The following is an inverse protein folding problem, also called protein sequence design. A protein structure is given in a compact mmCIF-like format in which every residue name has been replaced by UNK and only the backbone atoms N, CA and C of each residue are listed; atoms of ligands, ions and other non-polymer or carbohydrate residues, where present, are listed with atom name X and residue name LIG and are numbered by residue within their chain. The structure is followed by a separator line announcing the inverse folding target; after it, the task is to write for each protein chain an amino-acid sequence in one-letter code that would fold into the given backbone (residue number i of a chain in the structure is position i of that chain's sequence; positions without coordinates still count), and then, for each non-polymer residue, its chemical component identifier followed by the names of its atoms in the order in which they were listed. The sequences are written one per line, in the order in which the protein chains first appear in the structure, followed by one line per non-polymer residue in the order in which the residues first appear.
data_IF_219468303662
#
_entry.id   IF_219468303662
#
_cell.length_a   1.000
_cell.length_b   1.000
_cell.length_c   1.000
_cell.angle_alpha   90.00
_cell.angle_beta   90.00
_cell.angle_gamma   90.00
#
_symmetry.space_group_name_H-M   'P 1'
#
loop_
_entity.id
_entity.type
_entity.pdbx_description
1 polymer ?
#
# COMPACT_ATOMS: atom_id res chain seq x y z
N UNK A 1 9.89 -20.59 4.83
CA UNK A 1 9.87 -19.59 6.11
C UNK A 1 8.65 -20.10 6.84
N UNK A 2 9.32 -19.61 8.10
CA UNK A 2 8.19 -20.34 9.60
C UNK A 2 8.03 -18.71 10.03
N UNK A 3 6.27 -19.02 9.83
CA UNK A 3 5.47 -17.64 10.02
C UNK A 3 5.58 -17.50 11.72
N UNK A 4 5.87 -16.40 11.99
CA UNK A 4 6.03 -15.89 13.52
C UNK A 4 4.59 -15.18 13.54
N UNK A 5 4.01 -15.98 14.89
CA UNK A 5 2.46 -15.16 14.73
C UNK A 5 2.94 -14.22 16.70
N UNK A 6 3.10 -12.80 16.05
CA UNK A 6 3.29 -11.51 16.86
C UNK A 6 2.01 -11.27 17.59
N UNK A 7 1.94 -11.14 18.76
CA UNK A 7 0.94 -10.30 19.63
C UNK A 7 0.84 -9.12 19.68
N UNK A 8 -0.65 -8.35 19.33
CA UNK A 8 -0.82 -7.01 19.59
C UNK A 8 -1.22 -6.33 20.85
N UNK A 9 -1.12 -6.15 21.37
CA UNK A 9 -2.31 -5.57 22.93
C UNK A 9 -1.83 -4.34 23.09
N UNK A 10 -2.99 -3.51 23.52
CA UNK A 10 -3.60 -2.49 23.80
C UNK A 10 -4.34 -1.83 25.54
N UNK A 11 -3.18 -0.82 26.39
CA UNK A 11 -3.72 -0.83 27.55
C UNK A 11 -4.04 0.45 27.62
N UNK A 12 -5.35 0.80 28.06
CA UNK A 12 -5.89 1.69 28.32
C UNK A 12 -6.54 2.56 29.75
N UNK A 13 -5.70 3.01 30.44
CA UNK A 13 -6.52 3.17 31.89
C UNK A 13 -6.84 4.85 31.83
N UNK A 14 -8.29 3.87 32.41
CA UNK A 14 -9.63 5.60 32.84
C UNK A 14 -9.57 4.80 34.21
N UNK A 15 -10.12 5.92 34.59
CA UNK A 15 -10.47 6.27 35.74
C UNK A 15 -12.11 5.97 36.17
N UNK A 16 -12.67 5.20 37.15
CA UNK A 16 -14.00 4.52 37.49
C UNK A 16 -15.06 5.95 37.55
N UNK A 17 -14.50 6.71 37.83
CA UNK A 17 -15.63 7.99 38.13
C UNK A 17 -15.86 8.56 36.35
N UNK A 18 -14.96 8.94 35.51
CA UNK A 18 -14.63 8.97 34.50
C UNK A 18 -15.68 7.96 33.63
N UNK A 19 -16.12 6.93 33.99
CA UNK A 19 -16.63 5.60 33.46
C UNK A 19 -17.79 5.75 33.72
N UNK A 20 -17.81 6.12 34.91
CA UNK A 20 -20.03 6.75 35.38
C UNK A 20 -20.22 8.24 35.33
N UNK A 21 -19.68 8.87 34.93
CA UNK A 21 -20.08 10.66 35.08
C UNK A 21 -19.76 10.71 33.13
N UNK A 22 -19.49 10.07 32.47
CA UNK A 22 -19.40 9.78 30.90
C UNK A 22 -20.90 10.60 30.57
N UNK A 23 -21.03 11.48 29.77
CA UNK A 23 -22.35 11.68 29.15
C UNK A 23 -22.73 10.68 28.09
N UNK A 24 -21.61 9.83 27.59
CA UNK A 24 -21.84 9.06 26.42
C UNK A 24 -21.22 7.78 27.15
N UNK A 25 -20.87 6.60 26.17
CA UNK A 25 -20.52 5.22 26.39
C UNK A 25 -19.09 5.19 26.43
N UNK A 26 -18.67 5.76 27.13
CA UNK A 26 -16.85 5.51 26.99
C UNK A 26 -16.32 4.07 26.93
N UNK A 27 -17.00 2.98 27.25
CA UNK A 27 -16.25 1.98 26.80
C UNK A 27 -16.80 1.02 25.40
N UNK A 28 -17.55 1.64 24.91
CA UNK A 28 -17.75 1.56 23.25
C UNK A 28 -16.89 2.55 22.57
N UNK A 29 -16.39 3.69 22.99
CA UNK A 29 -15.75 4.71 22.08
C UNK A 29 -14.41 4.01 22.14
N UNK A 30 -13.82 3.47 23.07
CA UNK A 30 -12.49 2.60 23.44
C UNK A 30 -12.22 1.76 22.28
N UNK A 31 -13.35 0.71 22.90
CA UNK A 31 -13.66 -0.58 22.00
C UNK A 31 -13.23 -0.18 20.78
N UNK A 32 -14.01 0.76 19.69
CA UNK A 32 -14.04 1.56 18.70
C UNK A 32 -12.62 2.09 17.88
N UNK A 33 -12.05 3.07 18.97
CA UNK A 33 -10.67 3.63 19.27
C UNK A 33 -9.93 2.29 18.75
N UNK A 34 -9.94 1.51 20.23
CA UNK A 34 -8.70 0.17 20.29
C UNK A 34 -9.03 -0.82 18.88
N UNK A 35 -10.00 -0.69 18.41
CA UNK A 35 -10.39 -1.41 17.01
C UNK A 35 -9.46 -0.67 15.83
N UNK A 36 -9.89 0.34 15.69
CA UNK A 36 -9.15 1.29 14.65
C UNK A 36 -7.35 1.22 14.45
N UNK A 37 -6.80 1.38 15.91
CA UNK A 37 -5.84 1.50 16.19
C UNK A 37 -5.07 0.37 16.03
N UNK A 38 -5.73 -0.96 15.97
CA UNK A 38 -4.93 -2.00 15.85
C UNK A 38 -5.07 -2.15 14.36
N UNK A 39 -6.09 -1.92 13.76
CA UNK A 39 -6.17 -1.96 11.77
C UNK A 39 -4.80 -0.92 11.43
N UNK A 40 -4.73 0.43 11.74
CA UNK A 40 -3.26 1.26 11.61
C UNK A 40 -2.53 0.35 11.44
N UNK A 41 -2.18 -0.19 12.81
CA UNK A 41 -1.08 -0.90 13.13
C UNK A 41 -0.56 -2.03 12.51
N UNK A 42 -1.38 -2.95 12.09
CA UNK A 42 -1.38 -4.11 11.23
C UNK A 42 -1.70 -3.87 9.80
N UNK A 43 -1.77 -1.90 9.33
CA UNK A 43 -1.78 -1.91 7.97
C UNK A 43 -0.14 -1.51 7.70
N UNK A 44 0.09 -0.69 8.71
CA UNK A 44 1.66 -0.30 8.17
C UNK A 44 2.50 -1.79 8.41
N UNK A 45 2.03 -2.91 9.55
CA UNK A 45 3.24 -3.94 9.08
C UNK A 45 3.58 -4.71 8.36
N UNK A 46 1.84 -4.74 7.37
CA UNK A 46 1.87 -5.16 6.94
C UNK A 46 2.48 -4.70 5.32
N UNK A 47 2.80 -3.07 4.73
CA UNK A 47 3.84 -2.78 4.02
C UNK A 47 5.72 -2.99 5.05
N UNK A 48 5.43 -2.00 6.17
CA UNK A 48 7.27 -2.31 6.32
C UNK A 48 7.85 -2.64 7.37
N UNK A 49 6.28 -3.96 7.86
CA UNK A 49 7.00 -4.90 8.85
C UNK A 49 8.29 -5.30 8.98
N UNK A 50 9.20 -5.45 10.08
CA UNK A 50 10.54 -5.68 10.22
C UNK A 50 10.39 -7.49 10.38
N UNK A 51 9.52 -8.13 11.22
CA UNK A 51 9.12 -9.59 11.23
C UNK A 51 9.71 -9.88 12.73
N UNK A 52 10.26 -8.57 13.36
CA UNK A 52 11.04 -8.93 14.92
C UNK A 52 9.62 -8.09 15.60
N UNK A 53 8.89 -9.56 16.63
CA UNK A 53 7.60 -8.80 16.98
C UNK A 53 6.30 -8.21 16.68
N UNK A 54 6.72 -7.86 14.89
CA UNK A 54 5.71 -7.52 14.27
C UNK A 54 5.40 -8.23 13.48
N UNK A 55 4.73 -8.15 12.20
CA UNK A 55 4.72 -8.87 11.19
C UNK A 55 5.41 -8.59 10.33
N UNK A 56 6.41 -9.48 9.32
CA UNK A 56 7.52 -9.23 7.99
C UNK A 56 6.39 -8.52 6.87
N UNK A 57 6.59 -7.04 6.58
CA UNK A 57 5.80 -6.48 5.12
C UNK A 57 6.71 -7.21 4.14
N UNK A 58 5.73 -6.29 2.91
CA UNK A 58 6.20 -6.80 1.71
C UNK A 58 7.34 -6.38 1.11
N UNK A 59 7.31 -4.82 1.91
CA UNK A 59 8.74 -4.47 1.47
C UNK A 59 10.12 -4.48 2.12
N UNK A 60 9.89 -5.51 3.04
CA UNK A 60 10.86 -5.97 4.09
C UNK A 60 11.57 -7.56 3.18
N UNK A 61 10.74 -7.91 2.61
CA UNK A 61 11.27 -9.09 2.12
C UNK A 61 12.06 -9.07 1.08
N UNK A 62 13.99 -8.80 1.18
CA UNK A 62 14.71 -8.90 0.04
C UNK A 62 14.82 -10.03 -1.07
N UNK A 63 13.19 -11.07 -1.11
CA UNK A 63 13.06 -12.17 -2.33
C UNK A 63 12.35 -11.74 -3.00
N UNK A 64 11.53 -10.19 -2.68
CA UNK A 64 10.86 -9.33 -3.47
C UNK A 64 11.48 -9.18 -4.70
N UNK A 65 11.14 -9.29 -5.86
CA UNK A 65 11.86 -8.04 -6.98
C UNK A 65 11.26 -7.24 -7.30
N UNK A 66 12.51 -6.31 -7.45
CA UNK A 66 12.72 -4.77 -7.91
C UNK A 66 12.93 -4.56 -9.33
N UNK A 67 11.86 -3.32 -9.68
CA UNK A 67 12.04 -2.80 -10.58
C UNK A 67 12.56 -1.44 -10.58
N UNK A 68 13.71 -1.02 -11.26
CA UNK A 68 14.22 0.22 -10.96
C UNK A 68 13.43 1.37 -12.00
N UNK A 69 12.66 2.19 -11.58
CA UNK A 69 12.28 3.34 -12.52
C UNK A 69 13.12 3.98 -13.87
N UNK A 70 14.09 4.12 -13.33
CA UNK A 70 15.12 4.79 -14.71
C UNK A 70 15.60 5.96 -13.44
N UNK A 71 14.95 6.43 -13.09
CA UNK A 71 15.39 7.94 -12.28
C UNK A 71 15.37 8.17 -10.43
N UNK A 72 16.21 8.23 -9.74
CA UNK A 72 16.06 8.19 -8.55
C UNK A 72 15.28 8.45 -7.54
N UNK A 73 14.56 9.21 -7.88
CA UNK A 73 13.52 10.35 -7.19
C UNK A 73 12.21 10.12 -7.65
N UNK A 74 11.73 9.43 -8.68
CA UNK A 74 10.45 10.24 -9.57
C UNK A 74 10.27 8.51 -9.80
N UNK A 75 8.68 8.05 -10.43
CA UNK A 75 8.45 7.14 -10.55
C UNK A 75 8.41 7.47 -12.40
N UNK A 76 8.22 8.37 -12.75
CA UNK A 76 9.24 8.67 -13.99
C UNK A 76 10.45 8.24 -14.55
N UNK A 77 10.47 7.64 -15.65
CA UNK A 77 12.15 7.61 -16.46
C UNK A 77 12.31 8.96 -16.65
N UNK A 78 13.53 9.06 -17.43
CA UNK A 78 14.47 10.27 -17.60
C UNK A 78 13.54 11.40 -18.61
N UNK A 79 12.99 10.45 -19.18
CA UNK A 79 11.94 11.17 -20.72
C UNK A 79 10.43 11.22 -20.04
N UNK A 80 10.40 10.94 -18.66
CA UNK A 80 9.13 11.25 -17.93
C UNK A 80 8.01 10.33 -18.79
N UNK A 81 8.23 8.77 -19.10
CA UNK A 81 7.82 8.22 -19.25
C UNK A 81 7.11 6.60 -18.30
N UNK A 82 6.55 6.16 -18.49
CA UNK A 82 6.30 4.99 -17.61
C UNK A 82 6.63 3.66 -18.01
N UNK A 83 7.83 3.81 -18.13
CA UNK A 83 8.64 2.56 -18.70
C UNK A 83 8.94 1.07 -17.39
N UNK A 84 9.50 1.67 -16.33
CA UNK A 84 9.51 1.05 -15.07
C UNK A 84 8.34 0.77 -14.87
N UNK A 85 7.16 1.57 -14.66
CA UNK A 85 5.97 0.55 -14.75
C UNK A 85 5.18 -0.94 -15.11
N UNK A 86 6.05 -0.59 -16.88
CA UNK A 86 5.25 -1.72 -17.55
C UNK A 86 6.60 -2.71 -17.51
N UNK A 87 7.63 -2.61 -17.20
CA UNK A 87 8.64 -3.43 -16.51
C UNK A 87 8.20 -4.07 -15.24
N UNK A 88 7.39 -3.70 -14.17
CA UNK A 88 7.59 -4.21 -13.19
C UNK A 88 5.53 -4.82 -13.34
N UNK A 89 5.14 -4.78 -14.10
CA UNK A 89 3.92 -5.69 -14.66
C UNK A 89 4.25 -6.74 -15.63
N UNK A 90 5.35 -6.88 -16.42
CA UNK A 90 5.63 -7.68 -17.41
C UNK A 90 6.72 -8.78 -16.55
N UNK A 91 7.72 -8.13 -14.73
CA UNK A 91 8.29 -9.20 -14.51
C UNK A 91 7.64 -10.54 -13.96
N UNK A 92 6.33 -10.49 -13.44
CA UNK A 92 5.71 -11.29 -12.99
C UNK A 92 4.94 -12.94 -13.71
N UNK A 93 5.57 -13.57 -13.42
CA UNK A 93 5.12 -14.64 -14.13
C UNK A 93 3.16 -14.81 -14.57
N UNK A 94 2.99 -15.01 -15.75
CA UNK A 94 1.32 -15.09 -16.13
C UNK A 94 0.15 -15.63 -15.42
N UNK A 95 0.65 -16.69 -14.64
CA UNK A 95 -0.63 -17.34 -13.41
C UNK A 95 -0.57 -16.15 -12.30
N UNK A 96 0.25 -15.36 -12.04
CA UNK A 96 -0.35 -14.17 -11.38
C UNK A 96 -0.69 -12.82 -11.67
N UNK A 97 -0.88 -12.48 -12.74
CA UNK A 97 -1.24 -11.56 -13.70
C UNK A 97 -2.64 -11.50 -13.71
N UNK A 98 -3.05 -12.35 -13.63
CA UNK A 98 -4.48 -12.79 -13.81
C UNK A 98 -5.25 -11.98 -12.47
N UNK A 99 -5.18 -11.96 -11.62
CA UNK A 99 -5.62 -11.54 -9.96
C UNK A 99 -4.77 -10.48 -9.33
N UNK A 100 -3.56 -9.78 -10.18
CA UNK A 100 -2.55 -8.69 -9.81
C UNK A 100 -3.33 -7.47 -9.53
N UNK A 101 -2.77 -6.73 -8.20
CA UNK A 101 -3.42 -5.29 -8.39
C UNK A 101 -2.37 -4.51 -8.23
N UNK A 102 -2.30 -3.10 -8.03
CA UNK A 102 -1.60 -2.55 -8.13
C UNK A 102 -1.43 -1.87 -6.02
N UNK A 103 -0.54 -2.36 -5.45
CA UNK A 103 -1.02 -1.33 -4.49
C UNK A 103 0.63 0.11 -4.41
N UNK A 104 -0.29 1.44 -3.95
CA UNK A 104 0.70 2.63 -4.39
C UNK A 104 -0.67 3.09 -2.87
N UNK A 105 0.96 4.42 -2.38
CA UNK A 105 -0.02 5.62 -1.60
C UNK A 105 -0.59 6.42 -2.21
N UNK A 106 -1.48 7.78 -1.79
CA UNK A 106 -2.28 8.78 -3.11
C UNK A 106 -1.14 9.76 -3.67
N UNK A 107 -0.11 9.99 -2.84
CA UNK A 107 0.44 11.07 -3.32
C UNK A 107 1.27 10.36 -4.81
N UNK A 108 1.87 9.23 -4.58
CA UNK A 108 2.16 7.92 -6.04
C UNK A 108 1.07 7.85 -6.82
N UNK A 109 -0.33 7.78 -6.44
CA UNK A 109 -1.12 7.93 -7.41
C UNK A 109 -0.88 8.96 -8.09
N UNK A 110 -1.34 10.03 -7.67
CA UNK A 110 -0.88 11.95 -8.29
C UNK A 110 0.12 11.63 -9.06
N UNK A 111 1.05 11.38 -8.94
CA UNK A 111 2.76 11.34 -9.71
C UNK A 111 2.19 10.35 -10.79
N UNK A 112 1.83 8.87 -10.49
CA UNK A 112 1.79 8.19 -11.73
C UNK A 112 0.71 9.12 -12.78
N UNK A 113 -0.48 9.70 -12.55
CA UNK A 113 -1.17 11.17 -13.14
C UNK A 113 -0.83 11.68 -13.90
N UNK A 114 0.22 12.25 -13.45
CA UNK A 114 1.29 13.45 -14.02
C UNK A 114 2.22 12.70 -15.10
N UNK A 115 2.49 11.65 -15.55
CA UNK A 115 2.87 10.57 -16.11
C UNK A 115 2.32 11.31 -18.26
N UNK A 116 3.58 11.57 -18.55
CA UNK A 116 3.08 12.18 -19.84
C UNK A 116 3.94 11.19 -21.16
N UNK A 117 2.94 11.61 -22.52
CA UNK A 117 3.79 10.74 -23.89
C UNK A 117 4.60 11.59 -24.20
N UNK A 118 5.58 11.27 -24.96
CA UNK A 118 6.19 12.28 -26.09
C UNK A 118 5.89 13.35 -26.46
N UNK A 119 4.50 13.80 -26.75
CA UNK A 119 3.59 14.64 -26.78
C UNK A 119 3.15 15.65 -26.04
N UNK A 120 3.84 15.31 -24.53
CA UNK A 120 3.22 16.14 -23.43
C UNK A 120 1.77 15.62 -22.87
N UNK A 121 1.09 14.68 -23.59
CA UNK A 121 -0.01 14.34 -22.90
C UNK A 121 -0.35 13.65 -21.98
N UNK A 122 -1.05 13.57 -21.18
CA UNK A 122 -1.49 12.53 -19.68
C UNK A 122 -1.52 11.02 -20.32
N UNK A 123 -0.81 10.45 -19.68
CA UNK A 123 -1.25 8.84 -20.71
C UNK A 123 -2.36 8.09 -19.96
N UNK A 124 -2.34 8.92 -18.17
CA UNK A 124 -3.42 7.88 -17.68
C UNK A 124 -4.41 9.04 -17.30
N UNK A 125 -5.85 8.21 -17.91
CA UNK A 125 -6.69 9.56 -17.57
C UNK A 125 -7.54 8.35 -16.60
N UNK A 126 -8.19 8.92 -15.12
CA UNK A 126 -9.16 7.96 -14.34
C UNK A 126 -10.39 8.51 -15.22
N UNK A 127 -11.10 7.28 -15.31
CA UNK A 127 -12.52 6.96 -16.09
C UNK A 127 -13.27 8.09 -15.44
N UNK A 128 -13.71 9.39 -16.48
CA UNK A 128 -14.61 10.21 -15.47
C UNK A 128 -15.90 9.44 -16.82
N UNK A 129 -15.96 8.37 -17.09
CA UNK A 129 -16.78 8.13 -17.50
C UNK A 129 -17.35 6.29 -17.05
N UNK A 130 -18.20 6.37 -16.55
CA UNK A 130 -19.42 5.52 -16.64
C UNK A 130 -19.18 4.23 -16.01
N UNK A 131 -18.78 4.69 -14.10
CA UNK A 131 -19.24 3.29 -13.60
C UNK A 131 -18.09 2.32 -13.31
N UNK A 132 -17.37 2.50 -13.89
CA UNK A 132 -15.84 1.64 -14.08
C UNK A 132 -14.90 1.96 -13.15
N UNK A 133 -14.42 0.53 -12.13
CA UNK A 133 -13.56 1.44 -11.08
C UNK A 133 -11.93 1.85 -12.18
N UNK A 134 -11.28 2.56 -11.36
CA UNK A 134 -10.27 3.66 -11.35
C UNK A 134 -8.91 2.37 -12.12
N UNK A 135 -8.18 2.10 -13.16
CA UNK A 135 -7.53 1.18 -13.11
C UNK A 135 -6.01 1.74 -14.17
N UNK A 136 -4.87 1.14 -13.30
CA UNK A 136 -4.02 1.24 -13.85
C UNK A 136 -3.53 0.18 -14.95
N UNK A 137 -3.23 1.25 -16.36
CA UNK A 137 -2.66 -0.10 -17.14
C UNK A 137 -3.68 -1.31 -17.46
N UNK A 138 -4.93 -1.16 -17.13
CA UNK A 138 -6.10 -2.11 -17.11
C UNK A 138 -6.21 -2.76 -15.73
N UNK A 139 -5.13 -3.02 -15.25
CA UNK A 139 -5.44 -3.74 -13.70
C UNK A 139 -6.12 -2.45 -12.33
N UNK A 140 -6.65 -3.27 -11.59
CA UNK A 140 -7.28 -2.68 -10.41
C UNK A 140 -6.05 -1.99 -9.57
N UNK A 141 -6.43 -0.74 -8.71
CA UNK A 141 -5.38 -0.72 -7.97
C UNK A 141 -6.41 -0.35 -6.46
N UNK A 142 -5.01 -0.43 -4.90
CA UNK A 142 -5.78 -0.31 -4.16
C UNK A 142 -5.05 1.09 -3.30
N UNK A 143 -5.62 1.83 -2.23
CA UNK A 143 -4.73 3.20 -1.74
C UNK A 143 -4.28 2.56 -0.80
N UNK A 144 -2.31 2.05 -0.22
CA UNK A 144 -2.44 2.03 1.07
C UNK A 144 -1.70 3.41 1.69
N UNK A 145 -2.18 3.58 2.58
CA UNK A 145 -1.52 4.74 3.04
C UNK A 145 -0.37 4.85 3.71
N UNK A 146 -0.10 3.73 4.19
CA UNK A 146 1.96 3.18 4.74
C UNK A 146 2.76 2.81 3.53
N UNK A 147 2.19 3.11 2.45
CA UNK A 147 3.06 3.04 0.94
C UNK A 147 4.62 4.35 1.05
N UNK A 148 5.53 4.24 1.09
CA UNK A 148 6.60 4.89 0.77
C UNK A 148 5.68 6.26 -0.55
N UNK A 149 6.13 7.31 -0.49
CA UNK A 149 6.07 7.89 -1.08
C UNK A 149 7.49 7.99 -2.38
N UNK A 150 7.24 8.48 -3.14
CA UNK A 150 8.47 8.30 -4.43
C UNK A 150 9.84 9.11 -4.34
N UNK A 151 10.96 8.47 -4.13
CA UNK A 151 12.40 9.13 -3.42
C UNK A 151 13.14 8.02 -3.89
N UNK A 152 14.62 8.68 -3.29
CA UNK A 152 15.66 7.74 -3.67
C UNK A 152 15.27 6.41 -2.15
N UNK A 153 15.96 5.70 -3.29
CA UNK A 153 15.86 3.91 -2.60
C UNK A 153 14.88 3.61 -1.67
N UNK A 154 13.62 4.46 -1.96
CA UNK A 154 12.59 4.08 -2.22
C UNK A 154 11.25 2.85 -2.87
N UNK A 155 10.27 2.30 -2.31
CA UNK A 155 9.80 1.20 -3.10
C UNK A 155 7.97 1.69 -3.00
N UNK A 156 7.83 2.60 -3.52
CA UNK A 156 6.82 3.66 -3.76
C UNK A 156 5.07 2.57 -4.36
N UNK A 157 5.61 2.02 -4.77
CA UNK A 157 4.09 1.03 -5.37
C UNK A 157 4.92 -0.73 -5.76
N UNK A 158 3.84 -1.59 -5.36
CA UNK A 158 4.00 -2.54 -5.62
C UNK A 158 2.88 -3.50 -6.50
N UNK A 159 3.06 -4.47 -6.97
CA UNK A 159 2.19 -5.25 -7.96
C UNK A 159 2.25 -6.92 -7.67
N UNK A 160 1.24 -7.45 -7.59
CA UNK A 160 1.42 -8.75 -7.69
C UNK A 160 -0.15 -9.37 -7.34
N UNK A 161 -0.08 -11.35 -7.42
CA UNK A 161 -1.47 -11.44 -6.38
C UNK A 161 -1.20 -11.37 -5.01
N UNK A 162 -1.51 -10.10 -4.33
CA UNK A 162 -1.20 -10.86 -3.23
C UNK A 162 -2.37 -11.50 -2.48
N UNK A 163 -3.28 -12.08 -2.82
CA UNK A 163 -4.38 -13.07 -2.27
C UNK A 163 -2.88 -14.94 -2.00
N UNK A 164 -2.45 -14.89 -3.18
CA UNK A 164 -1.28 -15.97 -2.96
C UNK A 164 -0.15 -15.39 -2.26
N UNK A 165 0.49 -13.95 -2.53
CA UNK A 165 2.05 -13.93 -2.47
C UNK A 165 1.90 -13.31 -0.39
N UNK A 166 0.82 -13.10 0.04
CA UNK A 166 0.66 -12.82 1.61
C UNK A 166 -0.24 -13.74 2.49
N UNK A 167 0.12 -14.08 3.56
CA UNK A 167 -0.77 -14.91 4.46
C UNK A 167 -1.15 -14.73 5.71
N UNK A 168 -2.31 -14.10 6.10
CA UNK A 168 -2.46 -13.94 7.49
C UNK A 168 -2.58 -14.75 8.12
#
# INVERSE_FOLDING_TARGET
EELNAPEMYALIDISNQMLEDAAFDMEAEIREESAEQFAVKEGAEFVSGTGVGEYEGILTNGSVAETVSGTAATIADADGQANGLLTLKHAIKTAYAANATWILNRTTIGAVRKLKDAQKNYIWMPGIAMGKPNTIDGDPYAEFPDMPSEGAGLYPIAYGDFRRAFTI
#
